data_IF_971844993967
#
_entry.id   IF_971844993967
#
_cell.length_a   1.000
_cell.length_b   1.000
_cell.length_c   1.000
_cell.angle_alpha   90.00
_cell.angle_beta   90.00
_cell.angle_gamma   90.00
#
_symmetry.space_group_name_H-M   'P 1'
#
loop_
_entity.id
_entity.type
_entity.pdbx_description
1 polymer ?
#
# COMPACT_ATOMS: atom_id res chain seq x y z
N UNK A 1 -19.60 -13.81 10.63
CA UNK A 1 -19.91 -13.38 9.11
C UNK A 1 -21.19 -12.10 9.92
N UNK A 2 -22.48 -12.95 10.29
CA UNK A 2 -23.14 -11.85 10.57
C UNK A 2 -22.88 -10.90 11.76
N UNK A 3 -22.51 -11.60 12.69
CA UNK A 3 -22.28 -10.40 13.92
C UNK A 3 -21.37 -9.51 13.11
N UNK A 4 -20.21 -9.39 12.18
CA UNK A 4 -19.23 -8.45 11.87
C UNK A 4 -19.74 -7.28 11.42
N UNK A 5 -20.50 -7.95 10.29
CA UNK A 5 -21.76 -7.28 9.39
C UNK A 5 -22.72 -7.80 9.27
N UNK A 6 -24.46 -7.29 9.87
CA UNK A 6 -25.43 -7.73 10.04
C UNK A 6 -26.48 -7.09 8.53
N UNK A 7 -25.39 -5.91 8.28
CA UNK A 7 -26.21 -5.25 7.10
C UNK A 7 -26.46 -6.22 5.90
N UNK A 8 -25.33 -7.36 5.72
CA UNK A 8 -25.59 -8.09 4.42
C UNK A 8 -26.71 -8.87 4.65
N UNK A 9 -27.86 -9.16 5.11
CA UNK A 9 -28.82 -9.71 5.35
C UNK A 9 -29.79 -8.35 4.64
N UNK A 10 -29.50 -7.33 4.46
CA UNK A 10 -30.80 -6.41 3.95
C UNK A 10 -30.60 -6.65 2.29
N UNK A 11 -29.57 -7.24 1.85
CA UNK A 11 -29.37 -7.59 0.28
C UNK A 11 -29.75 -9.18 -0.27
N UNK A 12 -30.32 -9.17 -1.47
CA UNK A 12 -30.66 -10.25 -2.18
C UNK A 12 -29.81 -11.61 -2.02
N UNK A 13 -29.83 -12.45 -2.12
CA UNK A 13 -28.92 -13.80 -2.31
C UNK A 13 -28.41 -13.73 -3.50
N UNK A 14 -29.26 -13.92 -4.42
CA UNK A 14 -29.23 -14.17 -5.91
C UNK A 14 -28.97 -12.97 -6.62
N UNK A 15 -29.38 -12.05 -6.40
CA UNK A 15 -29.17 -10.27 -7.64
C UNK A 15 -27.80 -9.77 -6.67
N UNK A 16 -27.55 -9.97 -5.62
CA UNK A 16 -26.13 -9.31 -5.40
C UNK A 16 -25.13 -10.10 -4.44
N UNK A 17 -25.38 -11.13 -3.56
CA UNK A 17 -24.58 -11.35 -2.84
C UNK A 17 -23.92 -12.48 -4.07
N UNK A 18 -24.64 -13.39 -4.32
CA UNK A 18 -23.72 -14.51 -5.68
C UNK A 18 -22.72 -14.18 -6.51
N UNK A 19 -23.51 -12.88 -7.10
CA UNK A 19 -22.19 -12.53 -8.41
C UNK A 19 -21.36 -11.32 -8.07
N UNK A 20 -21.38 -10.97 -6.79
CA UNK A 20 -19.81 -10.11 -5.89
C UNK A 20 -19.33 -11.42 -5.50
N UNK A 21 -19.47 -12.63 -4.82
CA UNK A 21 -18.91 -13.92 -4.19
C UNK A 21 -18.00 -14.56 -5.80
N UNK A 22 -18.87 -14.29 -7.00
CA UNK A 22 -18.13 -15.16 -8.30
C UNK A 22 -16.91 -13.99 -8.56
N UNK A 23 -17.41 -12.89 -8.14
CA UNK A 23 -16.70 -12.02 -9.37
C UNK A 23 -15.21 -12.10 -8.32
N UNK A 24 -15.31 -12.01 -6.92
CA UNK A 24 -14.19 -11.90 -6.35
C UNK A 24 -13.35 -13.17 -6.62
N UNK A 25 -14.28 -14.29 -6.54
CA UNK A 25 -13.72 -15.24 -6.36
C UNK A 25 -12.45 -15.75 -7.60
N UNK A 26 -12.77 -14.99 -9.10
CA UNK A 26 -11.75 -15.10 -9.72
C UNK A 26 -10.32 -14.57 -9.85
N UNK A 27 -9.92 -13.77 -8.57
CA UNK A 27 -8.50 -13.16 -8.03
C UNK A 27 -8.66 -13.79 -6.89
N UNK A 28 -8.58 -14.62 -5.90
CA UNK A 28 -8.97 -15.01 -4.76
C UNK A 28 -8.56 -16.49 -4.73
N UNK A 29 -7.75 -16.87 -3.85
CA UNK A 29 -7.22 -18.53 -3.97
C UNK A 29 -8.31 -19.62 -3.28
N UNK A 30 -9.01 -18.94 -2.58
CA UNK A 30 -10.05 -19.87 -1.45
C UNK A 30 -11.26 -19.37 -1.57
N UNK A 31 -12.85 -19.94 -1.61
CA UNK A 31 -13.73 -19.36 -1.35
C UNK A 31 -13.97 -18.46 0.39
N UNK A 32 -12.86 -19.21 1.17
CA UNK A 32 -12.90 -18.56 2.63
C UNK A 32 -12.40 -17.15 2.11
N UNK A 33 -11.31 -16.56 1.73
CA UNK A 33 -10.59 -15.63 1.07
C UNK A 33 -11.96 -14.43 0.26
N UNK A 34 -12.59 -14.98 -0.78
CA UNK A 34 -13.80 -14.50 -1.01
C UNK A 34 -14.86 -14.08 -0.21
N UNK A 35 -15.21 -14.68 1.17
CA UNK A 35 -16.26 -14.50 2.08
C UNK A 35 -15.75 -13.36 2.95
N UNK A 36 -14.42 -13.20 3.45
CA UNK A 36 -13.62 -12.36 3.76
C UNK A 36 -13.41 -11.16 3.52
N UNK A 37 -12.92 -10.88 2.30
CA UNK A 37 -13.19 -9.77 1.14
C UNK A 37 -15.05 -9.18 1.26
N UNK A 38 -15.54 -10.13 0.84
CA UNK A 38 -16.69 -9.91 0.82
C UNK A 38 -17.58 -9.00 2.22
N UNK A 39 -17.54 -9.58 3.40
CA UNK A 39 -17.58 -8.64 4.98
C UNK A 39 -16.98 -7.86 4.80
N UNK A 40 -16.01 -7.61 4.51
CA UNK A 40 -15.00 -6.45 4.63
C UNK A 40 -15.32 -5.19 4.11
N UNK A 41 -15.80 -5.43 3.07
CA UNK A 41 -16.09 -4.70 1.83
C UNK A 41 -17.07 -3.96 1.80
N UNK A 42 -17.88 -4.73 2.71
CA UNK A 42 -19.28 -3.86 2.94
C UNK A 42 -19.98 -2.82 2.64
N UNK A 43 -19.21 -1.94 3.65
CA UNK A 43 -19.53 -0.29 3.43
C UNK A 43 -19.51 0.46 2.19
N UNK A 44 -18.66 -0.47 0.80
CA UNK A 44 -19.13 -0.63 -0.76
C UNK A 44 -19.76 -1.08 -1.34
N UNK A 45 -20.95 -1.21 -0.52
CA UNK A 45 -21.96 -1.95 -1.53
C UNK A 45 -23.18 -0.50 -1.65
N UNK A 46 -22.91 -0.05 -1.91
CA UNK A 46 -24.15 1.11 -2.72
C UNK A 46 -24.08 0.60 -4.21
N UNK A 47 -24.62 0.57 -5.30
CA UNK A 47 -24.44 -0.13 -6.27
C UNK A 47 -23.89 0.62 -6.88
N UNK A 48 -23.87 1.62 -7.62
CA UNK A 48 -22.89 2.53 -8.27
C UNK A 48 -21.18 2.19 -8.10
N UNK A 49 -21.17 2.18 -6.20
CA UNK A 49 -19.72 1.72 -5.65
C UNK A 49 -19.35 0.50 -6.34
N UNK A 50 -19.97 -0.19 -6.14
CA UNK A 50 -19.88 -1.62 -6.92
C UNK A 50 -19.41 -1.93 -8.24
N UNK A 51 -20.35 -1.38 -9.22
CA UNK A 51 -20.31 -1.69 -10.61
C UNK A 51 -18.91 -0.75 -10.75
N UNK A 52 -18.37 0.59 -10.05
CA UNK A 52 -17.30 1.46 -10.14
C UNK A 52 -16.26 0.67 -9.71
N UNK A 53 -16.37 -0.21 -8.94
CA UNK A 53 -14.87 -1.00 -8.31
C UNK A 53 -14.62 -2.19 -9.56
N UNK A 54 -15.61 -3.00 -9.72
CA UNK A 54 -15.77 -3.57 -10.84
C UNK A 54 -15.15 -3.17 -12.10
N UNK A 55 -15.47 -2.22 -12.72
CA UNK A 55 -14.60 -1.56 -13.85
C UNK A 55 -13.14 -1.11 -13.68
N UNK A 56 -12.83 -0.74 -12.43
CA UNK A 56 -11.60 -0.89 -12.06
C UNK A 56 -10.58 -2.06 -11.96
N UNK A 57 -11.56 -2.77 -11.58
CA UNK A 57 -10.71 -3.67 -11.25
C UNK A 57 -10.46 -4.82 -12.72
N UNK A 58 -11.51 -4.40 -13.41
CA UNK A 58 -11.33 -5.01 -15.13
C UNK A 58 -10.10 -3.99 -16.04
N UNK A 59 -10.41 -2.81 -15.37
CA UNK A 59 -9.52 -1.89 -15.65
C UNK A 59 -7.72 -2.52 -15.90
N UNK A 60 -7.71 -2.88 -14.11
CA UNK A 60 -6.41 -3.00 -13.69
C UNK A 60 -5.78 -4.66 -14.32
N UNK A 61 -6.72 -5.60 -14.72
CA UNK A 61 -6.35 -6.90 -15.52
C UNK A 61 -5.75 -5.99 -17.39
N UNK A 62 -6.76 -5.36 -18.00
CA UNK A 62 -6.57 -4.97 -19.28
C UNK A 62 -5.55 -3.97 -18.62
N UNK A 63 -5.17 -2.81 -17.82
CA UNK A 63 -3.36 -2.45 -18.38
C UNK A 63 -2.30 -3.31 -17.77
N UNK A 64 -2.71 -4.64 -17.31
CA UNK A 64 -1.72 -5.76 -17.14
C UNK A 64 -1.21 -6.16 -15.95
N UNK A 65 -2.14 -5.39 -15.15
CA UNK A 65 -1.35 -5.40 -13.54
C UNK A 65 -1.32 -7.21 -13.28
N UNK A 66 -0.57 -7.83 -12.63
CA UNK A 66 -0.63 -9.33 -11.92
C UNK A 66 -1.82 -9.63 -11.19
N UNK A 67 -2.33 -10.73 -11.50
CA UNK A 67 -4.13 -11.59 -10.99
C UNK A 67 -3.38 -11.16 -8.95
N UNK A 68 -1.82 -11.76 -8.65
CA UNK A 68 -1.77 -11.39 -7.30
C UNK A 68 -1.21 -10.58 -6.90
N UNK A 69 -1.25 -8.94 -7.90
CA UNK A 69 -1.22 -7.96 -6.89
C UNK A 69 -2.95 -7.30 -6.80
N UNK A 70 -3.72 -7.45 -7.94
CA UNK A 70 -4.82 -7.36 -7.68
C UNK A 70 -5.74 -7.98 -6.45
N UNK A 71 -5.38 -9.45 -6.75
CA UNK A 71 -5.81 -10.13 -4.80
C UNK A 71 -5.72 -9.60 -3.88
N UNK A 72 -4.16 -8.88 -3.86
CA UNK A 72 -3.56 -8.58 -2.51
C UNK A 72 -4.54 -7.27 -2.34
N UNK A 73 -4.80 -6.26 -3.31
CA UNK A 73 -5.35 -5.10 -3.20
C UNK A 73 -6.82 -5.79 -2.96
N UNK A 74 -7.38 -5.92 -3.58
CA UNK A 74 -8.93 -6.55 -3.23
C UNK A 74 -8.94 -6.72 -1.80
N UNK A 75 -7.77 -7.77 -1.24
CA UNK A 75 -8.28 -8.13 0.10
C UNK A 75 -7.51 -6.97 1.47
N UNK A 76 -6.78 -6.12 1.12
CA UNK A 76 -5.95 -5.25 1.95
C UNK A 76 -6.26 -3.39 1.95
N UNK A 77 -6.58 -3.39 0.82
CA UNK A 77 -7.20 -1.78 0.00
C UNK A 77 -8.06 -1.52 -0.88
N UNK A 78 -9.18 -2.09 -0.87
CA UNK A 78 -10.19 -2.31 -1.84
C UNK A 78 -11.39 -0.98 -2.02
N UNK A 79 -10.81 0.26 -0.97
CA UNK A 79 -11.07 1.72 -1.54
C UNK A 79 -10.47 2.18 -2.80
N UNK A 80 -9.56 1.47 -2.98
CA UNK A 80 -8.90 2.45 -4.24
C UNK A 80 -9.42 2.12 -5.27
N UNK A 81 -10.36 1.18 -5.34
CA UNK A 81 -11.36 0.87 -6.52
C UNK A 81 -12.63 1.97 -6.44
N UNK A 82 -12.56 2.63 -5.84
CA UNK A 82 -13.64 3.73 -5.70
C UNK A 82 -13.24 5.13 -6.31
N UNK A 83 -11.69 4.92 -6.89
CA UNK A 83 -11.66 5.96 -7.78
C UNK A 83 -11.92 6.45 -8.68
N UNK A 84 -12.48 7.80 -9.84
CA UNK A 84 -12.96 8.30 -10.84
C UNK A 84 -11.79 8.12 -11.71
N UNK A 85 -10.91 8.78 -10.59
CA UNK A 85 -9.27 9.24 -11.81
C UNK A 85 -8.51 8.15 -11.97
N UNK A 86 -9.05 6.61 -11.60
CA UNK A 86 -8.40 5.59 -11.37
C UNK A 86 -7.26 5.35 -12.88
N UNK A 87 -7.30 5.01 -13.87
CA UNK A 87 -6.65 4.98 -15.11
C UNK A 87 -5.34 5.61 -14.67
N UNK A 88 -5.54 7.40 -14.67
CA UNK A 88 -4.30 8.09 -14.18
C UNK A 88 -3.37 7.86 -12.83
N UNK A 89 -4.21 6.78 -12.30
CA UNK A 89 -3.29 6.31 -10.96
C UNK A 89 -2.28 5.56 -11.29
N UNK A 90 -2.63 4.43 -12.35
CA UNK A 90 -2.01 3.54 -13.02
C UNK A 90 -1.25 4.09 -13.83
N UNK A 91 -0.89 4.88 -14.91
CA UNK A 91 -0.39 5.84 -15.80
C UNK A 91 0.50 6.34 -15.05
N UNK A 92 0.27 7.15 -14.23
CA UNK A 92 1.09 7.70 -13.21
C UNK A 92 2.28 6.78 -12.73
N UNK A 93 2.00 5.60 -11.91
CA UNK A 93 2.84 4.54 -11.33
C UNK A 93 3.73 3.92 -12.24
N UNK A 94 3.32 3.60 -13.52
CA UNK A 94 3.92 3.23 -14.97
C UNK A 94 5.24 4.31 -15.24
N UNK A 95 4.77 5.82 -15.26
CA UNK A 95 5.26 6.73 -15.13
C UNK A 95 6.41 6.66 -14.73
N UNK A 96 6.32 6.54 -13.68
CA UNK A 96 7.42 6.62 -12.38
C UNK A 96 8.26 5.06 -12.57
N UNK A 97 8.14 3.99 -13.41
CA UNK A 97 8.81 2.82 -13.67
C UNK A 97 8.91 1.73 -12.88
N UNK A 98 7.78 1.60 -12.55
CA UNK A 98 6.96 -0.10 -12.23
C UNK A 98 6.52 -0.33 -13.14
N UNK A 99 6.60 -2.11 -13.15
CA UNK A 99 5.93 -2.89 -14.11
C UNK A 99 4.50 -3.19 -13.70
N UNK A 100 3.65 -3.08 -14.50
CA UNK A 100 2.22 -3.63 -13.85
C UNK A 100 1.98 -5.11 -13.77
N UNK A 101 2.97 -5.71 -14.60
CA UNK A 101 3.23 -6.84 -14.02
C UNK A 101 3.69 -7.54 -13.02
N UNK A 102 4.20 -7.03 -11.96
CA UNK A 102 4.95 -6.62 -10.56
C UNK A 102 4.03 -6.53 -9.35
N UNK A 103 3.71 -7.32 -8.57
CA UNK A 103 3.07 -7.47 -7.14
C UNK A 103 3.64 -5.75 -6.63
N UNK A 104 4.64 -5.22 -6.63
CA UNK A 104 5.65 -4.03 -6.26
C UNK A 104 4.90 -2.87 -7.10
N UNK A 105 4.07 -2.93 -8.10
CA UNK A 105 3.23 -1.98 -8.64
C UNK A 105 2.19 -1.76 -7.68
N UNK A 106 1.49 -3.16 -7.38
CA UNK A 106 0.16 -3.27 -5.98
C UNK A 106 0.26 -2.13 -4.95
N UNK A 107 1.92 -2.54 -4.77
CA UNK A 107 2.45 -1.49 -3.33
C UNK A 107 2.30 -0.24 -3.66
N UNK A 108 3.08 -0.12 -4.84
CA UNK A 108 3.02 1.48 -5.18
C UNK A 108 1.93 2.13 -5.29
N UNK A 109 0.79 1.54 -5.70
CA UNK A 109 -0.79 2.09 -6.22
C UNK A 109 -1.17 2.15 -4.70
N UNK A 110 -0.97 0.81 -4.36
CA UNK A 110 -1.64 1.47 -2.39
C UNK A 110 -1.02 2.38 -1.60
N UNK A 111 0.30 2.72 -1.78
CA UNK A 111 0.85 4.00 -1.58
C UNK A 111 0.61 5.41 -2.41
N UNK A 112 0.05 5.25 -3.38
CA UNK A 112 -0.27 6.57 -4.41
C UNK A 112 -2.34 6.59 -3.42
N UNK A 113 -2.34 5.68 -3.89
CA UNK A 113 -3.97 5.56 -3.53
C UNK A 113 -4.40 6.13 -1.99
N UNK A 114 -3.36 6.48 -0.99
CA UNK A 114 -3.62 7.09 0.43
C UNK A 114 -4.00 8.60 0.28
N UNK A 115 -4.15 9.37 -1.16
CA UNK A 115 -4.37 10.62 -1.37
C UNK A 115 -3.08 11.38 -1.32
N UNK A 116 -3.44 12.51 -2.36
CA UNK A 116 -2.63 13.49 -2.20
C UNK A 116 -2.03 14.30 -0.92
N UNK A 117 -3.27 14.85 -0.02
CA UNK A 117 -2.35 15.17 0.91
C UNK A 117 -1.59 14.51 2.01
N UNK A 118 -2.28 12.81 2.09
CA UNK A 118 -1.06 12.02 2.60
C UNK A 118 0.53 11.77 2.41
N UNK A 119 0.25 12.13 0.81
CA UNK A 119 1.75 11.81 0.23
C UNK A 119 2.35 12.69 0.45
N UNK A 120 2.01 14.13 0.48
CA UNK A 120 2.74 15.43 0.36
C UNK A 120 3.31 15.64 1.93
N UNK A 121 2.08 15.16 2.94
CA UNK A 121 2.43 15.07 4.35
C UNK A 121 4.07 13.97 4.59
N UNK A 122 4.04 13.04 3.85
CA UNK A 122 5.37 12.13 3.71
C UNK A 122 6.60 12.05 3.23
N UNK A 123 6.12 12.58 1.74
CA UNK A 123 7.24 13.99 1.70
C UNK A 123 7.70 14.51 2.34
N UNK A 124 7.27 15.74 2.92
CA UNK A 124 7.27 16.65 3.92
C UNK A 124 8.60 16.22 5.07
N UNK A 125 8.05 15.01 5.39
CA UNK A 125 8.43 14.70 6.78
C UNK A 125 10.15 14.16 5.95
N UNK A 126 10.08 13.60 5.17
CA UNK A 126 11.69 12.99 4.05
C UNK A 126 12.38 14.42 4.21
N UNK A 127 11.48 15.65 3.42
CA UNK A 127 12.42 17.09 3.44
C UNK A 127 13.24 17.57 4.49
N UNK A 128 12.62 17.58 5.36
CA UNK A 128 12.97 17.78 6.93
C UNK A 128 14.18 16.74 7.13
N UNK A 129 14.47 16.05 7.19
CA UNK A 129 15.35 15.20 7.13
C UNK A 129 16.52 15.37 5.94
N UNK A 130 16.54 16.48 4.94
CA UNK A 130 17.65 16.75 3.95
C UNK A 130 17.17 15.55 2.77
N UNK A 131 16.16 15.37 1.87
CA UNK A 131 16.24 14.26 1.06
C UNK A 131 15.30 15.30 0.14
N UNK A 132 15.80 15.45 -1.24
CA UNK A 132 14.98 16.06 -2.20
C UNK A 132 13.92 15.63 -2.89
N UNK A 133 13.11 15.75 -3.66
CA UNK A 133 12.19 15.08 -4.16
C UNK A 133 12.33 14.51 -4.89
N UNK A 134 13.85 14.18 -5.80
CA UNK A 134 14.25 13.31 -5.98
C UNK A 134 14.51 11.95 -5.56
N UNK A 135 15.35 12.13 -4.36
CA UNK A 135 15.86 11.16 -3.38
C UNK A 135 14.35 10.63 -3.29
N UNK A 136 13.09 10.84 -2.63
CA UNK A 136 12.27 10.51 -2.05
C UNK A 136 11.41 9.77 -3.42
N UNK A 137 11.33 9.92 -4.28
CA UNK A 137 10.77 9.40 -6.10
C UNK A 137 11.77 7.81 -6.06
N UNK A 138 13.27 8.37 -6.39
CA UNK A 138 14.24 7.10 -6.53
C UNK A 138 13.56 6.39 -5.19
N UNK A 139 13.66 6.28 -3.83
CA UNK A 139 13.87 5.39 -2.89
C UNK A 139 12.53 4.77 -2.86
N UNK A 140 11.08 5.56 -2.98
CA UNK A 140 9.64 5.28 -3.20
C UNK A 140 10.02 3.83 -4.80
N UNK A 141 10.11 4.73 -6.27
CA UNK A 141 10.85 3.49 -7.02
C UNK A 141 11.37 2.42 -6.29
N UNK A 142 12.36 1.83 -5.46
CA UNK A 142 13.21 0.90 -4.95
C UNK A 142 12.43 0.03 -4.20
N UNK A 143 11.82 1.06 -3.12
CA UNK A 143 11.15 0.00 -2.03
C UNK A 143 9.61 1.05 -1.59
N UNK A 144 8.43 1.06 -2.53
CA UNK A 144 7.20 1.46 -2.20
C UNK A 144 6.70 1.66 -0.94
N UNK A 145 6.60 0.56 -0.36
CA UNK A 145 6.80 0.33 1.58
C UNK A 145 7.26 1.63 1.84
N UNK A 146 8.27 2.07 1.90
CA UNK A 146 8.54 3.60 2.50
C UNK A 146 7.78 4.41 2.72
N UNK A 147 6.83 4.71 1.41
CA UNK A 147 5.61 5.37 1.71
C UNK A 147 4.25 4.88 2.64
N UNK A 148 4.24 3.80 3.10
CA UNK A 148 3.52 2.88 3.78
C UNK A 148 3.44 3.10 5.14
N UNK A 149 4.37 3.60 5.87
CA UNK A 149 4.66 3.66 7.21
C UNK A 149 4.11 5.32 7.32
N UNK A 150 3.59 5.63 8.53
CA UNK A 150 3.13 6.77 9.20
C UNK A 150 4.26 7.72 9.16
N UNK A 151 3.87 9.22 9.53
CA UNK A 151 4.79 10.22 9.28
C UNK A 151 5.58 10.00 10.55
N UNK A 152 5.17 9.74 11.77
CA UNK A 152 5.72 9.11 13.15
C UNK A 152 6.72 8.60 13.11
N UNK A 153 6.67 7.21 12.24
CA UNK A 153 7.38 5.89 12.83
C UNK A 153 8.92 6.84 11.25
N UNK A 154 8.59 7.37 10.16
CA UNK A 154 9.42 8.36 9.37
C UNK A 154 10.53 8.61 10.37
N UNK A 155 9.74 9.86 11.30
CA UNK A 155 10.36 10.83 11.96
C UNK A 155 11.42 10.13 13.15
N UNK A 156 10.84 8.96 13.86
CA UNK A 156 11.24 8.51 15.30
C UNK A 156 12.51 7.94 14.47
N UNK A 157 12.59 6.80 13.13
CA UNK A 157 13.69 6.00 12.54
C UNK A 157 14.91 7.27 11.96
N UNK A 158 14.48 8.14 11.49
CA UNK A 158 15.27 9.30 11.10
C UNK A 158 15.99 9.91 12.23
N UNK A 159 15.49 10.38 13.59
CA UNK A 159 15.78 10.74 14.41
C UNK A 159 16.75 9.91 15.41
N UNK A 160 16.34 8.48 15.08
CA UNK A 160 17.40 7.78 15.82
C UNK A 160 18.70 7.64 15.12
N UNK A 161 18.27 7.31 13.82
CA UNK A 161 19.61 7.66 12.88
C UNK A 161 20.67 8.48 12.66
N UNK A 162 20.21 9.70 12.51
CA UNK A 162 20.75 10.75 12.25
C UNK A 162 21.23 11.84 13.49
N UNK A 163 19.94 11.71 14.55
CA UNK A 163 20.36 12.14 15.74
C UNK A 163 21.29 11.60 16.72
N UNK A 164 20.93 10.52 17.01
CA UNK A 164 21.74 9.23 17.82
C UNK A 164 23.04 8.71 17.47
N UNK A 165 22.71 8.56 16.44
CA UNK A 165 23.78 7.88 15.75
C UNK A 165 25.13 8.13 15.28
N UNK A 166 24.58 9.84 14.83
CA UNK A 166 25.16 10.78 13.54
C UNK A 166 25.59 10.27 11.91
N UNK A 167 24.38 9.34 12.02
CA UNK A 167 24.63 8.66 10.46
C UNK A 167 23.98 9.47 9.28
N UNK A 168 24.65 9.37 8.29
CA UNK A 168 24.15 10.07 7.07
C UNK A 168 22.52 9.62 6.85
N UNK A 169 21.59 10.91 6.66
CA UNK A 169 20.07 10.65 6.16
C UNK A 169 20.15 10.00 5.19
N UNK A 170 21.35 10.15 3.92
CA UNK A 170 20.85 9.53 2.58
C UNK A 170 21.18 8.32 2.50
N UNK A 171 21.90 7.65 3.64
CA UNK A 171 22.03 6.23 3.43
C UNK A 171 20.94 5.53 3.50
N UNK A 172 19.89 6.03 4.44
CA UNK A 172 17.99 5.55 4.31
C UNK A 172 17.78 5.31 2.88
N UNK A 173 18.05 6.60 2.07
CA UNK A 173 17.32 6.74 0.76
C UNK A 173 18.14 5.86 -0.23
N UNK A 174 19.53 5.24 0.07
CA UNK A 174 19.76 4.38 -0.58
C UNK A 174 19.27 2.68 -0.33
N UNK A 175 18.55 2.98 1.10
CA UNK A 175 17.83 1.31 1.35
C UNK A 175 16.45 1.70 2.36
N UNK A 176 15.28 2.15 1.82
CA UNK A 176 14.47 2.38 2.22
C UNK A 176 13.56 1.69 3.01
N UNK A 177 14.04 0.05 3.13
CA UNK A 177 13.35 -0.71 3.48
C UNK A 177 13.54 -0.39 4.79
N UNK A 178 14.45 0.06 5.85
CA UNK A 178 14.80 0.37 6.88
C UNK A 178 14.00 0.63 7.64
N UNK A 179 12.98 1.57 7.23
CA UNK A 179 12.04 2.54 7.40
C UNK A 179 10.43 1.49 7.95
N UNK A 180 10.28 0.26 7.22
CA UNK A 180 9.38 -0.27 7.65
C UNK A 180 9.76 -1.92 8.95
N UNK A 181 11.27 -1.92 9.49
CA UNK A 181 11.81 -2.29 10.25
C UNK A 181 10.93 -1.68 11.63
N UNK A 182 10.96 -2.91 12.39
CA UNK A 182 10.94 -2.66 14.02
C UNK A 182 11.69 -1.76 14.65
N UNK A 183 11.66 -0.47 14.87
CA UNK A 183 12.85 0.34 15.81
C UNK A 183 13.54 -0.28 16.99
N UNK A 184 12.62 -0.68 17.85
CA UNK A 184 13.37 -1.25 19.23
C UNK A 184 13.70 -2.66 19.05
N UNK A 185 13.02 -3.48 17.99
CA UNK A 185 13.12 -4.65 17.56
C UNK A 185 14.04 -5.46 16.94
N UNK A 186 14.55 -4.28 16.12
CA UNK A 186 15.20 -4.39 14.83
C UNK A 186 16.58 -3.68 14.38
N UNK A 187 16.31 -2.15 14.37
CA UNK A 187 17.32 -1.15 14.50
C UNK A 187 18.08 -0.87 15.42
N UNK A 188 17.34 -0.64 16.51
CA UNK A 188 18.66 -0.18 17.27
C UNK A 188 19.32 -1.62 17.82
N UNK A 189 18.85 -3.24 17.92
CA UNK A 189 20.10 -3.79 18.40
C UNK A 189 20.78 -4.08 17.52
N UNK A 190 20.60 -3.95 15.96
CA UNK A 190 21.34 -3.90 14.97
C UNK A 190 22.56 -2.96 14.63
N UNK A 191 22.08 -1.40 15.25
CA UNK A 191 22.92 -0.39 14.89
C UNK A 191 24.10 -0.59 16.05
N UNK A 192 23.85 -1.25 17.10
CA UNK A 192 24.55 -1.39 18.41
C UNK A 192 25.73 -2.20 18.09
N UNK A 193 25.49 -3.27 17.36
CA UNK A 193 26.60 -4.21 16.59
C UNK A 193 27.64 -3.44 15.77
N UNK A 194 26.75 -2.90 15.03
CA UNK A 194 27.88 -1.93 14.01
C UNK A 194 27.83 -0.93 14.41
N UNK A 195 27.71 -0.42 15.83
CA UNK A 195 28.69 1.06 16.60
C UNK A 195 29.61 0.19 17.42
N UNK A 196 29.60 -1.11 17.87
CA UNK A 196 30.53 -1.64 18.30
C UNK A 196 31.76 -2.36 17.52
N UNK A 197 31.54 -2.60 16.14
CA UNK A 197 32.41 -2.86 15.10
C UNK A 197 33.07 -2.04 14.93
N UNK A 198 32.38 -0.59 14.89
CA UNK A 198 33.21 0.49 14.04
C UNK A 198 34.06 0.97 15.42
N UNK A 199 33.60 0.92 16.36
CA UNK A 199 34.51 1.16 18.14
C UNK A 199 35.95 0.87 17.89
N UNK A 200 36.26 -0.49 16.96
CA UNK A 200 37.65 -1.27 16.68
C UNK A 200 38.36 -1.20 15.95
#
# INVERSE_FOLDING_TARGET
>A
MLTANPEILKFSLEKRIIPRFESLSRFLKTDKDAIVCLIRQWYSFDPISYDHAVANINLMTDFGVCDSAIATLVQTRSSIFGSTDFIKTLEEIKGLGFRPSTTTFGIALTAKGLGVKLWDEKVNAFKKWGWSDEDVLKAFRQKPQCMLVSVDKINLVMSFWVNQLGWDAMAIAKTPHILSLGLEKKIIPRAAVVQYLLSK
#
